data_IF_148190940464
#
_entry.id   IF_148190940464
#
_cell.length_a   1.000
_cell.length_b   1.000
_cell.length_c   1.000
_cell.angle_alpha   90.00
_cell.angle_beta   90.00
_cell.angle_gamma   90.00
#
_symmetry.space_group_name_H-M   'P 1'
#
loop_
_entity.id
_entity.type
_entity.pdbx_description
1 polymer ?
#
# COMPACT_ATOMS: atom_id res chain seq x y z
N UNK A 1 -2.59 10.98 15.68
CA UNK A 1 -1.73 11.80 16.38
C UNK A 1 -0.18 11.27 15.76
N UNK A 2 0.98 12.14 16.72
CA UNK A 2 2.18 11.63 15.74
C UNK A 2 2.75 10.31 16.35
N UNK A 3 2.15 10.07 17.11
CA UNK A 3 2.90 8.78 17.83
C UNK A 3 1.81 7.31 16.89
N UNK A 4 0.63 7.52 16.70
CA UNK A 4 0.27 6.56 15.67
C UNK A 4 0.42 6.57 13.98
N UNK A 5 1.21 7.39 13.60
CA UNK A 5 2.02 7.77 12.24
C UNK A 5 2.97 7.15 12.31
N UNK A 6 4.19 7.50 13.99
CA UNK A 6 5.03 6.95 13.53
C UNK A 6 4.69 5.18 13.87
N UNK A 7 3.68 4.70 14.18
CA UNK A 7 3.75 3.60 14.04
C UNK A 7 3.26 2.54 13.45
N UNK A 8 2.26 3.34 12.25
CA UNK A 8 1.62 2.74 10.99
C UNK A 8 2.78 2.96 10.04
N UNK A 9 3.88 3.77 10.17
CA UNK A 9 5.15 3.32 8.68
C UNK A 9 6.15 2.56 9.68
N UNK A 10 6.16 2.65 11.19
CA UNK A 10 6.69 1.77 11.76
C UNK A 10 6.93 -0.10 10.69
N UNK A 11 5.75 0.14 10.93
CA UNK A 11 4.77 -1.49 10.46
C UNK A 11 4.49 -1.30 9.08
N UNK A 12 4.59 -0.88 8.50
CA UNK A 12 5.01 -0.95 6.65
C UNK A 12 6.24 -1.47 6.89
N UNK A 13 7.10 -0.41 7.54
CA UNK A 13 8.82 -0.78 6.86
C UNK A 13 9.06 -2.27 7.95
N UNK A 14 8.60 -2.34 8.46
CA UNK A 14 9.26 -4.37 9.43
C UNK A 14 8.19 -5.07 8.67
N UNK A 15 6.85 -4.64 7.74
CA UNK A 15 6.26 -5.77 6.62
C UNK A 15 7.65 -6.20 5.29
N UNK A 16 7.54 -4.78 4.74
CA UNK A 16 8.49 -4.39 3.76
C UNK A 16 9.60 -5.16 3.98
N UNK A 17 10.45 -5.28 4.80
CA UNK A 17 11.80 -6.02 5.29
C UNK A 17 11.38 -7.32 5.39
N UNK A 18 10.18 -7.93 6.20
CA UNK A 18 10.00 -9.50 6.66
C UNK A 18 9.77 -10.50 4.86
N UNK A 19 8.86 -9.58 4.31
CA UNK A 19 8.71 -10.13 3.18
C UNK A 19 9.91 -10.12 2.12
N UNK A 20 10.72 -9.17 1.65
CA UNK A 20 12.28 -9.13 1.04
C UNK A 20 13.08 -10.12 1.59
N UNK A 21 12.88 -10.05 3.00
CA UNK A 21 14.02 -11.27 3.66
C UNK A 21 12.94 -12.84 3.13
N UNK A 22 12.10 -12.90 3.09
CA UNK A 22 11.61 -14.28 2.80
C UNK A 22 11.28 -14.47 1.40
N UNK A 23 11.56 -13.38 0.35
CA UNK A 23 11.89 -13.33 -0.95
C UNK A 23 13.09 -14.41 -0.92
N UNK A 24 14.29 -12.99 -0.21
CA UNK A 24 15.64 -13.13 -0.30
C UNK A 24 16.22 -14.64 -0.08
N UNK A 25 15.60 -15.19 0.46
CA UNK A 25 16.01 -16.54 1.10
C UNK A 25 14.88 -17.92 0.59
N UNK A 26 14.70 -17.47 -0.74
CA UNK A 26 13.55 -19.16 -1.16
C UNK A 26 12.45 -19.03 -0.64
N UNK A 27 12.06 -18.56 0.78
CA UNK A 27 10.93 -19.50 1.24
C UNK A 27 10.02 -19.52 1.26
N UNK A 28 9.35 -19.12 0.03
CA UNK A 28 8.23 -19.04 -0.74
C UNK A 28 8.14 -20.34 -1.53
N UNK A 29 7.24 -20.80 -1.58
CA UNK A 29 6.59 -22.02 -2.49
C UNK A 29 6.05 -21.43 -3.98
N UNK A 30 5.77 -22.33 -4.68
CA UNK A 30 5.27 -22.06 -6.00
C UNK A 30 4.21 -21.10 -5.87
N UNK A 31 3.08 -21.49 -4.69
CA UNK A 31 1.96 -20.92 -5.09
C UNK A 31 2.11 -19.53 -4.24
N UNK A 32 3.03 -19.25 -3.54
CA UNK A 32 3.46 -18.44 -2.96
C UNK A 32 3.73 -16.58 -3.64
N UNK A 33 4.79 -17.64 -4.32
CA UNK A 33 5.43 -16.76 -5.42
C UNK A 33 4.50 -16.30 -6.53
N UNK A 34 3.50 -17.05 -6.88
CA UNK A 34 2.57 -16.76 -7.88
C UNK A 34 1.31 -15.65 -7.37
N UNK A 35 1.03 -15.91 -6.02
CA UNK A 35 0.83 -14.78 -5.23
C UNK A 35 1.69 -13.48 -4.88
N UNK A 36 2.96 -13.34 -4.80
CA UNK A 36 3.54 -12.36 -4.92
C UNK A 36 3.59 -11.73 -6.63
N UNK A 37 3.57 -12.55 -7.57
CA UNK A 37 3.08 -11.73 -8.85
C UNK A 37 2.27 -11.14 -8.79
N UNK A 38 0.73 -11.59 -8.29
CA UNK A 38 -0.16 -10.86 -8.17
C UNK A 38 -0.08 -10.32 -7.04
N UNK A 39 0.48 -9.87 -6.24
CA UNK A 39 0.84 -8.59 -5.31
C UNK A 39 1.55 -7.57 -6.13
N UNK A 40 2.45 -8.07 -6.54
CA UNK A 40 2.93 -6.96 -7.60
C UNK A 40 1.82 -5.80 -8.25
N UNK A 41 1.55 -6.97 -9.02
CA UNK A 41 0.75 -6.58 -10.22
C UNK A 41 -0.87 -5.48 -9.55
N UNK A 42 -1.07 -5.66 -8.52
CA UNK A 42 -2.19 -5.25 -7.44
C UNK A 42 -1.75 -4.39 -6.86
N UNK A 43 0.26 -3.97 -6.54
CA UNK A 43 0.91 -2.99 -5.99
C UNK A 43 0.97 -1.53 -7.54
N UNK A 44 1.01 -2.52 -8.76
CA UNK A 44 1.15 -1.69 -10.42
C UNK A 44 0.30 -0.53 -10.51
N UNK A 45 -1.17 -1.39 -9.95
CA UNK A 45 -2.27 -0.55 -10.21
C UNK A 45 -2.86 0.34 -9.43
N UNK A 46 -2.48 -0.10 -8.00
CA UNK A 46 -2.81 0.82 -6.85
C UNK A 46 -1.49 2.08 -7.41
N UNK A 47 -0.34 1.93 -7.60
CA UNK A 47 0.37 3.24 -8.14
C UNK A 47 -0.10 3.96 -9.08
N UNK A 48 -0.45 3.39 -9.79
CA UNK A 48 -0.77 4.28 -11.07
C UNK A 48 -2.17 4.94 -10.94
N UNK A 49 -3.36 4.05 -10.39
CA UNK A 49 -4.69 4.64 -9.92
C UNK A 49 -4.21 6.24 -9.03
N UNK A 50 -3.40 5.99 -7.33
CA UNK A 50 -2.96 7.08 -6.76
C UNK A 50 -3.07 8.12 -7.86
N UNK A 51 -1.69 8.12 -8.99
CA UNK A 51 -1.41 9.12 -9.52
C UNK A 51 -2.18 9.46 -10.22
N UNK A 52 -3.31 8.71 -11.57
CA UNK A 52 -4.11 9.00 -12.30
C UNK A 52 -5.78 9.82 -11.12
N UNK A 53 -5.82 9.69 -10.11
CA UNK A 53 -6.99 10.38 -9.04
C UNK A 53 -6.38 11.80 -8.76
N UNK A 54 -5.14 11.95 -8.88
CA UNK A 54 -4.33 13.23 -8.10
C UNK A 54 -4.41 14.20 -10.01
N UNK A 55 -3.56 13.70 -10.67
CA UNK A 55 -3.23 14.16 -12.02
C UNK A 55 -4.59 14.74 -12.77
N UNK A 56 -5.58 13.36 -12.89
CA UNK A 56 -7.72 13.73 -13.52
C UNK A 56 -8.38 14.26 -12.82
N UNK A 57 -8.51 15.69 -13.30
CA UNK A 57 -9.78 16.00 -12.08
C UNK A 57 -11.05 15.77 -12.46
N UNK A 58 -11.64 15.84 -10.98
CA UNK A 58 -12.84 14.63 -10.88
C UNK A 58 -13.07 13.37 -11.49
N UNK A 59 -11.67 11.99 -11.27
CA UNK A 59 -11.96 10.98 -10.87
C UNK A 59 -11.80 10.48 -9.85
N UNK A 60 -11.44 11.20 -8.61
CA UNK A 60 -11.07 10.84 -7.25
C UNK A 60 -12.40 9.59 -7.24
N UNK A 61 -12.30 8.31 -6.53
CA UNK A 61 -13.26 7.73 -5.98
C UNK A 61 -12.48 7.12 -4.77
N UNK A 62 -13.21 7.80 -3.93
CA UNK A 62 -12.38 6.98 -2.37
C UNK A 62 -12.89 5.87 -2.04
N UNK A 63 -14.06 5.10 -2.89
CA UNK A 63 -13.94 3.96 -2.40
C UNK A 63 -13.75 2.57 -3.17
N UNK A 64 -13.61 3.21 -4.49
CA UNK A 64 -12.49 2.34 -5.87
C UNK A 64 -10.83 2.04 -4.93
N UNK A 65 -10.29 3.10 -4.26
CA UNK A 65 -8.71 2.96 -3.82
C UNK A 65 -9.24 2.57 -2.53
N UNK A 66 -9.86 2.31 -1.45
CA UNK A 66 -9.94 1.63 -0.22
C UNK A 66 -10.31 0.45 -1.06
N UNK A 67 -11.04 -0.11 -2.02
CA UNK A 67 -11.21 -1.55 -2.10
C UNK A 67 -10.27 -2.03 -2.80
N UNK A 68 -9.28 -1.04 -3.48
CA UNK A 68 -8.52 -1.71 -3.83
C UNK A 68 -6.87 -1.67 -2.75
N UNK A 69 -6.62 -1.04 -1.99
CA UNK A 69 -6.24 -0.93 -0.57
C UNK A 69 -6.29 -2.58 -0.16
N UNK A 70 -7.46 -2.69 0.03
CA UNK A 70 -7.73 -3.85 0.71
C UNK A 70 -8.08 -5.08 -0.02
N UNK A 71 -7.70 -5.03 -1.19
CA UNK A 71 -7.42 -6.20 -2.18
C UNK A 71 -6.03 -6.18 -2.43
N UNK A 72 -5.03 -5.26 -1.59
CA UNK A 72 -3.73 -5.73 -1.58
C UNK A 72 -3.24 -6.69 -0.08
N UNK A 73 -4.44 -5.79 0.78
CA UNK A 73 -4.06 -6.98 2.58
C UNK A 73 -4.16 -7.91 2.36
N UNK A 74 -5.66 -8.62 1.13
CA UNK A 74 -5.98 -9.60 1.50
C UNK A 74 -4.77 -10.79 1.16
N UNK A 75 -4.57 -10.03 -0.58
CA UNK A 75 -3.13 -10.78 -0.75
C UNK A 75 -1.85 -10.76 0.19
N UNK A 76 -1.76 -9.75 0.47
CA UNK A 76 -0.70 -9.65 1.49
C UNK A 76 -0.62 -10.75 3.12
N UNK A 77 -1.85 -10.69 3.33
CA UNK A 77 -2.25 -11.97 4.48
C UNK A 77 -2.12 -13.47 3.87
N UNK A 78 -2.42 -13.80 2.61
CA UNK A 78 -2.40 -14.62 2.07
C UNK A 78 -0.98 -15.26 1.85
N UNK A 79 -0.08 -14.29 1.41
CA UNK A 79 1.54 -14.50 1.33
C UNK A 79 2.16 -14.96 2.56
N UNK A 80 2.02 -13.94 3.15
CA UNK A 80 2.70 -14.22 5.17
C UNK A 80 2.00 -15.26 5.63
N UNK A 81 0.71 -16.03 5.40
CA UNK A 81 0.07 -16.91 6.33
C UNK A 81 0.75 -18.02 7.04
N UNK A 82 1.88 -18.76 6.18
CA UNK A 82 2.43 -19.86 6.43
C UNK A 82 4.02 -19.70 7.29
N UNK A 83 4.39 -18.23 7.29
CA UNK A 83 5.69 -17.84 7.40
C UNK A 83 5.68 -16.52 8.88
N UNK A 84 5.12 -15.95 8.45
CA UNK A 84 4.68 -14.23 9.84
C UNK A 84 3.75 -15.09 10.90
N UNK A 85 4.12 -14.63 12.17
CA UNK A 85 3.20 -14.55 13.49
C UNK A 85 2.07 -13.64 13.57
N UNK A 86 1.08 -13.94 13.77
CA UNK A 86 -0.44 -12.98 14.37
C UNK A 86 -0.03 -11.82 14.42
N UNK A 87 1.16 -11.54 15.29
CA UNK A 87 2.05 -9.89 15.36
C UNK A 87 2.32 -9.07 13.90
N UNK A 88 2.46 -9.88 12.75
CA UNK A 88 2.76 -9.38 11.95
C UNK A 88 1.30 -9.39 10.92
N UNK A 89 0.80 -10.35 11.04
CA UNK A 89 -0.83 -10.22 10.79
C UNK A 89 -1.44 -8.77 11.17
N UNK A 90 -1.32 -8.29 12.31
CA UNK A 90 -1.89 -7.31 13.12
C UNK A 90 -1.61 -6.30 12.45
N UNK A 91 0.24 -5.97 11.90
CA UNK A 91 0.24 -4.91 11.55
C UNK A 91 0.40 -4.58 10.21
N UNK A 92 -0.29 -5.60 9.40
CA UNK A 92 -0.45 -5.65 7.85
C UNK A 92 -2.03 -4.89 7.88
N UNK A 93 -3.02 -5.19 9.14
CA UNK A 93 -4.46 -4.43 9.35
C UNK A 93 -4.04 -3.45 9.68
N UNK A 94 -3.25 -2.51 10.93
CA UNK A 94 -3.08 -1.49 11.31
C UNK A 94 -2.56 -0.49 10.05
N UNK A 95 -1.82 -1.14 9.08
CA UNK A 95 -1.04 -0.42 8.21
C UNK A 95 -2.55 0.19 6.86
N UNK A 96 -3.05 -1.13 6.63
CA UNK A 96 -4.12 -1.03 5.67
C UNK A 96 -5.47 -0.61 6.00
N UNK A 97 -5.63 -0.35 7.39
CA UNK A 97 -7.27 -0.01 7.52
C UNK A 97 -7.07 1.26 7.63
N UNK A 98 -5.50 1.73 8.26
CA UNK A 98 -5.28 3.40 8.23
C UNK A 98 -5.85 4.25 6.97
N UNK A 99 -4.85 3.37 5.96
CA UNK A 99 -4.49 4.01 4.26
C UNK A 99 -5.95 4.02 3.35
N UNK A 100 -6.88 2.76 3.83
CA UNK A 100 -8.34 2.63 3.29
C UNK A 100 -9.18 3.17 4.08
N UNK A 101 -9.05 4.06 5.04
CA UNK A 101 -9.98 4.77 5.60
C UNK A 101 -10.51 5.80 4.53
N UNK A 102 -11.32 5.26 4.32
CA UNK A 102 -12.71 6.34 3.08
C UNK A 102 -12.74 7.94 3.57
N UNK A 103 -12.48 8.43 5.18
CA UNK A 103 -12.50 9.44 5.41
C UNK A 103 -10.74 10.64 5.32
N UNK A 104 -10.00 9.40 5.26
CA UNK A 104 -8.39 9.45 5.51
C UNK A 104 -8.18 10.06 3.76
N UNK A 105 -8.44 9.04 2.96
CA UNK A 105 -8.61 9.11 1.38
C UNK A 105 -9.16 10.17 0.77
N UNK A 106 -10.36 10.60 1.14
CA UNK A 106 -11.24 12.40 0.92
C UNK A 106 -10.88 13.64 1.72
N UNK A 107 -9.79 13.22 2.84
CA UNK A 107 -9.55 14.52 3.29
C UNK A 107 -7.72 14.64 2.14
N UNK A 108 -6.88 13.40 2.26
CA UNK A 108 -5.87 13.36 0.98
C UNK A 108 -6.25 13.80 0.26
N UNK A 109 -7.37 13.69 -1.03
CA UNK A 109 -7.37 13.83 -1.88
C UNK A 109 -8.44 15.11 -2.06
N UNK A 110 -8.51 16.22 -1.11
CA UNK A 110 -9.39 17.38 -0.83
C UNK A 110 -8.37 18.47 -1.62
N UNK A 111 -8.69 18.63 -3.28
CA UNK A 111 -8.19 20.10 -3.94
C UNK A 111 -8.25 21.13 -2.86
N UNK A 112 -9.02 20.98 -1.91
CA UNK A 112 -8.84 22.60 -0.87
C UNK A 112 -8.72 22.39 0.26
N UNK A 113 -8.33 21.11 0.49
CA UNK A 113 -7.31 20.78 1.92
C UNK A 113 -5.93 20.76 1.88
N UNK A 114 -5.55 20.78 3.19
CA UNK A 114 -4.09 21.24 3.26
C UNK A 114 -3.36 20.15 3.20
N UNK A 115 -3.19 18.92 2.95
CA UNK A 115 -2.79 17.85 1.94
C UNK A 115 -2.71 18.18 0.63
N UNK A 116 -3.33 19.14 -0.13
CA UNK A 116 -2.64 19.11 -1.84
C UNK A 116 -1.15 19.31 -2.14
N UNK A 117 -0.33 19.69 -1.10
CA UNK A 117 1.04 19.71 -1.67
C UNK A 117 1.98 18.31 -1.12
N UNK A 118 1.08 17.82 -0.04
CA UNK A 118 1.69 16.22 0.19
C UNK A 118 1.25 15.01 -0.30
N UNK A 119 0.11 15.37 -1.13
CA UNK A 119 -0.62 14.53 -2.64
C UNK A 119 0.41 14.74 -3.40
N UNK A 120 0.74 16.10 -3.63
CA UNK A 120 1.29 16.23 -5.08
C UNK A 120 2.84 15.32 -4.87
N UNK A 121 3.56 15.59 -3.92
CA UNK A 121 5.01 15.27 -3.59
C UNK A 121 5.00 13.62 -3.73
N UNK A 122 3.95 12.74 -2.80
CA UNK A 122 3.76 11.49 -3.10
C UNK A 122 3.48 10.75 -4.44
N UNK A 123 2.86 11.82 -5.48
CA UNK A 123 2.34 11.31 -6.45
C UNK A 123 3.69 11.36 -7.52
N UNK A 124 4.44 12.54 -6.94
CA UNK A 124 6.04 12.85 -7.83
C UNK A 124 6.52 11.31 -7.38
N UNK A 125 6.76 10.45 -6.13
CA UNK A 125 7.35 10.03 -5.49
C UNK A 125 7.19 8.59 -6.06
N UNK A 126 6.29 8.28 -6.32
CA UNK A 126 5.18 7.05 -6.49
C UNK A 126 5.68 6.77 -8.71
N UNK A 127 5.55 8.39 -8.90
CA UNK A 127 5.73 8.11 -10.55
C UNK A 127 7.09 7.92 -10.86
N UNK A 128 7.84 8.14 -10.44
CA UNK A 128 9.24 8.05 -10.09
C UNK A 128 9.80 6.82 -9.92
N UNK A 129 8.78 5.92 -9.10
CA UNK A 129 9.42 4.51 -8.44
C UNK A 129 8.45 3.56 -9.72
N UNK A 130 7.47 4.40 -10.39
CA UNK A 130 6.80 3.53 -11.33
C UNK A 130 8.03 3.39 -12.69
N UNK A 131 8.58 4.51 -13.13
CA UNK A 131 9.13 5.13 -14.31
C UNK A 131 10.45 3.76 -14.34
N UNK A 132 10.84 3.78 -12.98
CA UNK A 132 12.31 3.00 -12.43
C UNK A 132 12.31 1.32 -12.42
N UNK A 133 10.84 1.16 -12.28
CA UNK A 133 10.30 -0.32 -12.30
C UNK A 133 10.74 -0.92 -11.23
N UNK A 134 10.57 0.23 -9.97
CA UNK A 134 10.50 -0.13 -8.69
C UNK A 134 9.82 -0.43 -7.74
N UNK A 135 8.51 -0.67 -8.50
CA UNK A 135 7.00 -1.00 -7.50
C UNK A 135 6.22 -2.08 -7.91
#
# INVERSE_FOLDING_TARGET
SKKEAEKIIKNLIKIVLKLAILYRNNQFNQDEIALMEKFKKKVHQLAKTVVSFHQVDYTFDRNFLSKLLNDCRELLHEIIQRHLTAKSHGRVNNVFDHFSDCEFLAALYNPFGPYKLHLQKLCDGVNKMLDEGNI
#
